data_IF_752863813039
#
_entry.id   IF_752863813039
#
_cell.length_a   1.000
_cell.length_b   1.000
_cell.length_c   1.000
_cell.angle_alpha   90.00
_cell.angle_beta   90.00
_cell.angle_gamma   90.00
#
_symmetry.space_group_name_H-M   'P 1'
#
loop_
_entity.id
_entity.type
_entity.pdbx_description
1 polymer ?
#
# COMPACT_ATOMS: atom_id res chain seq x y z
N UNK A 1 -3.80 -1.69 -11.61
CA UNK A 1 -4.10 -3.36 -11.47
C UNK A 1 -4.29 -4.64 -10.40
N UNK A 2 -2.53 -3.91 -9.39
CA UNK A 2 -2.43 -4.49 -8.25
C UNK A 2 -3.24 -4.07 -7.02
N UNK A 3 -3.96 -2.72 -7.02
CA UNK A 3 -4.37 -2.59 -5.52
C UNK A 3 -5.93 -2.87 -5.46
N UNK A 4 -6.15 -2.95 -6.63
CA UNK A 4 -7.78 -3.83 -6.44
C UNK A 4 -7.39 -5.25 -5.93
N UNK A 5 -6.10 -6.05 -6.60
CA UNK A 5 -6.21 -7.40 -5.91
C UNK A 5 -5.54 -7.41 -4.44
N UNK A 6 -4.92 -6.54 -3.65
CA UNK A 6 -4.38 -6.35 -2.81
C UNK A 6 -5.96 -6.02 -1.81
N UNK A 7 -6.80 -4.82 -2.08
CA UNK A 7 -8.07 -5.13 -1.49
C UNK A 7 -8.92 -6.04 -1.68
N UNK A 8 -9.03 -7.01 -2.54
CA UNK A 8 -9.29 -8.45 -2.53
C UNK A 8 -8.71 -9.51 -1.35
N UNK A 9 -7.24 -9.35 -1.33
CA UNK A 9 -6.70 -9.95 -0.27
C UNK A 9 -6.72 -9.65 0.79
N UNK A 10 -7.25 -8.03 1.16
CA UNK A 10 -7.68 -8.13 2.90
C UNK A 10 -9.07 -8.44 3.02
N UNK A 11 -10.24 -8.24 2.22
CA UNK A 11 -11.44 -9.16 2.71
C UNK A 11 -10.95 -10.41 2.08
N UNK A 12 -10.34 -11.06 1.71
CA UNK A 12 -9.84 -12.41 2.44
C UNK A 12 -9.40 -12.45 3.58
N UNK A 13 -9.18 -11.96 4.53
CA UNK A 13 -8.52 -11.99 5.75
C UNK A 13 -6.87 -12.38 5.61
N UNK A 14 -6.25 -11.71 4.58
CA UNK A 14 -4.76 -11.69 4.45
C UNK A 14 -4.24 -10.47 4.31
N UNK A 15 -4.29 -9.44 5.53
CA UNK A 15 -3.62 -8.43 4.83
C UNK A 15 -2.00 -7.93 5.17
N UNK A 16 -1.36 -9.49 5.36
CA UNK A 16 0.24 -8.83 4.44
C UNK A 16 0.22 -9.59 2.79
N UNK A 17 -0.60 -10.19 2.58
CA UNK A 17 -0.16 -10.12 1.40
C UNK A 17 -0.88 -9.25 0.56
N UNK A 18 -1.69 -8.51 0.74
CA UNK A 18 -2.35 -7.10 0.74
C UNK A 18 -1.05 -6.05 0.71
N UNK A 19 -0.46 -5.89 1.87
CA UNK A 19 0.64 -5.10 1.76
C UNK A 19 1.70 -5.15 1.15
N UNK A 20 2.06 -6.47 0.84
CA UNK A 20 3.14 -6.81 -0.42
C UNK A 20 2.67 -6.46 -1.62
N UNK A 21 1.34 -6.20 -2.44
CA UNK A 21 1.01 -5.88 -3.31
C UNK A 21 1.26 -4.37 -3.42
N UNK A 22 0.84 -4.02 -2.22
CA UNK A 22 0.98 -2.37 -1.86
C UNK A 22 2.10 -1.47 -2.29
N UNK A 23 3.41 -3.00 -1.67
CA UNK A 23 5.03 -2.14 -2.05
C UNK A 23 5.59 -2.25 -3.40
N UNK A 24 4.44 -3.23 -3.93
CA UNK A 24 4.97 -3.17 -5.94
C UNK A 24 4.39 -1.83 -6.41
N UNK A 25 2.90 -1.71 -5.62
CA UNK A 25 2.10 -0.68 -6.43
C UNK A 25 2.67 0.98 -6.03
N UNK A 26 3.47 1.33 -4.71
CA UNK A 26 3.95 2.35 -4.56
C UNK A 26 5.23 2.19 -5.57
N UNK A 27 6.37 1.33 -5.89
CA UNK A 27 7.24 1.36 -6.39
C UNK A 27 6.43 1.60 -8.08
N UNK A 28 5.57 1.19 -8.52
CA UNK A 28 5.21 1.34 -10.17
C UNK A 28 4.87 2.93 -10.26
N UNK A 29 4.13 3.49 -8.90
CA UNK A 29 3.40 5.13 -8.91
C UNK A 29 4.68 6.24 -8.74
N UNK A 30 6.09 5.85 -8.25
CA UNK A 30 6.92 6.49 -8.19
C UNK A 30 7.32 6.68 -9.63
N UNK A 31 7.63 5.48 -10.21
CA UNK A 31 8.32 5.48 -12.05
C UNK A 31 7.16 6.26 -12.43
N UNK A 32 5.99 5.87 -12.51
CA UNK A 32 5.06 6.45 -13.33
C UNK A 32 4.12 8.23 -13.35
N UNK A 33 4.55 8.08 -11.73
CA UNK A 33 4.24 9.84 -11.53
C UNK A 33 2.71 9.69 -11.78
N UNK A 34 1.65 8.82 -10.92
CA UNK A 34 0.68 8.98 -11.44
C UNK A 34 -0.30 9.42 -10.12
N UNK A 35 -1.33 10.10 -9.93
CA UNK A 35 -1.85 10.82 -8.90
C UNK A 35 -2.97 10.24 -8.79
N UNK A 36 -3.36 8.95 -9.89
CA UNK A 36 -4.89 7.84 -9.32
C UNK A 36 -4.21 6.73 -8.45
N UNK A 37 -2.94 5.99 -8.93
CA UNK A 37 -2.41 5.34 -8.21
C UNK A 37 -2.12 5.62 -6.38
N UNK A 38 -1.47 7.36 -6.57
CA UNK A 38 -1.53 7.60 -5.25
C UNK A 38 -2.03 7.58 -4.00
N UNK A 39 -3.67 7.95 -5.08
CA UNK A 39 -4.47 8.00 -4.41
C UNK A 39 -5.54 6.61 -3.78
N UNK A 40 -5.24 5.62 -4.33
CA UNK A 40 -5.74 4.13 -4.25
C UNK A 40 -4.84 3.47 -3.11
N UNK A 41 -3.33 3.54 -3.38
CA UNK A 41 -2.71 3.23 -2.02
C UNK A 41 -3.26 3.88 -0.64
N UNK A 42 -3.69 5.32 -0.86
CA UNK A 42 -4.34 5.60 0.28
C UNK A 42 -5.34 5.34 1.03
N UNK A 43 -6.12 5.10 -0.01
CA UNK A 43 -7.33 4.28 0.53
C UNK A 43 -7.46 2.66 0.67
N UNK A 44 -6.80 1.91 0.68
CA UNK A 44 -6.07 1.19 0.98
C UNK A 44 -5.49 0.86 2.31
N UNK A 45 -4.56 2.01 2.90
CA UNK A 45 -4.06 2.40 4.13
C UNK A 45 -5.15 2.76 5.03
N UNK A 46 -6.51 3.37 4.16
CA UNK A 46 -7.40 3.33 5.73
C UNK A 46 -7.81 2.50 5.53
N UNK A 47 -8.22 1.19 4.69
CA UNK A 47 -8.76 -0.37 5.39
C UNK A 47 -7.84 -0.97 5.97
N UNK A 48 -6.48 -0.93 6.29
CA UNK A 48 -5.91 -1.09 7.00
C UNK A 48 -5.41 -0.19 8.48
N UNK A 49 -5.89 0.03 8.48
CA UNK A 49 -6.45 0.69 10.02
C UNK A 49 -6.17 -0.15 11.07
N UNK A 50 -7.22 -1.00 11.39
CA UNK A 50 -7.30 -2.23 12.43
C UNK A 50 -6.09 -3.07 12.48
N UNK A 51 -5.07 -3.28 11.37
CA UNK A 51 -3.60 -3.63 11.81
C UNK A 51 -2.83 -2.95 12.16
N UNK A 52 -2.78 -1.55 12.30
CA UNK A 52 -1.81 -0.65 12.79
C UNK A 52 -1.04 -0.53 13.89
N UNK A 53 -0.58 -1.66 14.44
CA UNK A 53 0.13 -2.39 15.37
C UNK A 53 0.90 -3.33 15.17
N UNK A 54 0.83 -3.75 13.52
CA UNK A 54 1.71 -4.70 13.29
C UNK A 54 2.78 -3.97 12.17
N UNK A 55 3.92 -5.17 12.09
CA UNK A 55 5.45 -4.63 11.65
C UNK A 55 5.12 -4.43 10.19
N UNK A 56 4.35 -5.43 9.50
CA UNK A 56 4.57 -5.02 8.29
C UNK A 56 3.52 -3.89 7.61
N UNK A 57 3.38 -3.00 8.76
CA UNK A 57 2.38 -1.91 8.67
C UNK A 57 3.01 -0.41 7.98
N UNK A 58 4.17 -0.54 9.50
CA UNK A 58 5.06 0.22 9.75
C UNK A 58 6.09 0.07 8.10
N UNK A 59 6.74 -0.66 7.98
CA UNK A 59 7.45 -0.71 6.84
C UNK A 59 6.41 -0.33 5.64
N UNK A 60 5.22 -0.57 5.12
CA UNK A 60 4.32 -0.03 4.17
C UNK A 60 5.09 1.53 4.28
N UNK A 61 4.82 1.91 5.10
CA UNK A 61 4.80 3.45 5.51
C UNK A 61 5.95 4.04 5.38
N UNK A 62 6.91 3.38 6.05
CA UNK A 62 8.49 4.12 6.03
C UNK A 62 8.51 3.77 4.52
N UNK A 63 8.20 3.14 3.55
CA UNK A 63 8.51 2.63 2.38
C UNK A 63 7.71 3.73 1.18
N UNK A 64 6.49 3.78 1.36
CA UNK A 64 5.50 4.96 1.26
C UNK A 64 6.33 6.06 0.97
N UNK A 65 6.58 6.99 2.53
CA UNK A 65 7.64 7.78 2.94
C UNK A 65 8.57 8.24 1.65
N UNK A 66 9.56 6.75 1.79
CA UNK A 66 11.08 6.91 1.11
C UNK A 66 10.72 7.31 -0.43
N UNK A 67 10.03 6.32 -0.79
CA UNK A 67 9.49 6.81 -2.14
C UNK A 67 8.55 7.62 -2.80
N UNK A 68 8.03 7.97 -2.27
CA UNK A 68 6.93 8.86 -2.38
C UNK A 68 7.11 10.31 -2.12
N UNK A 69 7.45 10.52 -0.60
CA UNK A 69 7.98 11.96 -0.33
C UNK A 69 9.37 12.08 -0.40
N UNK A 70 10.07 11.18 -0.29
CA UNK A 70 11.52 11.51 -0.26
C UNK A 70 12.32 11.82 1.31
N UNK A 71 13.38 11.85 1.37
CA UNK A 71 13.82 12.05 2.79
C UNK A 71 13.99 13.39 2.74
#
# INVERSE_FOLDING_TARGET
MGTDLALARLRLGDPEACVDLLHEAVEITATTGGRVPAQRIRLARQELRPWRAEDFLAQLDDHIHDTLLGP
#
